data_IF_270643710104
#
_entry.id   IF_270643710104
#
_cell.length_a   1.000
_cell.length_b   1.000
_cell.length_c   1.000
_cell.angle_alpha   90.00
_cell.angle_beta   90.00
_cell.angle_gamma   90.00
#
_symmetry.space_group_name_H-M   'P 1'
#
loop_
_entity.id
_entity.type
_entity.pdbx_description
1 polymer ?
#
# COMPACT_ATOMS: atom_id res chain seq x y z
N UNK A 1 4.38 9.25 -12.19
CA UNK A 1 3.76 7.87 -11.65
C UNK A 1 2.40 8.47 -11.10
N UNK A 2 2.78 9.18 -9.77
CA UNK A 2 1.26 9.84 -9.61
C UNK A 2 1.64 11.80 -9.51
N UNK A 3 0.34 12.22 -9.74
CA UNK A 3 0.19 13.67 -9.77
C UNK A 3 -0.76 13.88 -9.00
N UNK A 4 -1.23 14.48 -7.80
CA UNK A 4 -2.37 15.02 -7.50
C UNK A 4 -2.12 16.48 -7.28
N UNK A 5 -3.23 17.18 -7.49
CA UNK A 5 -2.84 18.47 -7.36
C UNK A 5 -4.37 19.14 -6.84
N UNK A 6 -3.92 19.62 -5.93
CA UNK A 6 -5.48 20.53 -5.19
C UNK A 6 -6.65 19.46 -4.47
N UNK A 7 -5.54 18.40 -4.38
CA UNK A 7 -6.29 16.93 -4.11
C UNK A 7 -7.70 17.39 -3.18
N UNK A 8 -9.02 17.45 -2.42
CA UNK A 8 -9.74 17.65 -1.57
C UNK A 8 -10.65 16.07 -0.86
N UNK A 9 -10.66 15.97 0.56
CA UNK A 9 -11.42 14.86 0.74
C UNK A 9 -12.18 15.28 2.09
N UNK A 10 -13.36 15.88 1.86
CA UNK A 10 -14.41 16.40 3.45
C UNK A 10 -15.15 14.89 3.62
N UNK A 11 -15.41 14.57 5.00
CA UNK A 11 -16.00 13.53 5.70
C UNK A 11 -17.22 14.58 6.23
N UNK A 12 -18.32 14.32 5.94
CA UNK A 12 -19.48 14.63 6.63
C UNK A 12 -20.45 13.62 7.31
N UNK A 13 -20.48 13.91 8.30
CA UNK A 13 -21.55 13.74 9.02
C UNK A 13 -23.12 14.47 9.45
N UNK A 14 -24.05 14.27 10.26
CA UNK A 14 -25.08 14.77 10.48
C UNK A 14 -24.83 16.02 11.64
N UNK A 15 -23.64 15.75 12.33
CA UNK A 15 -23.41 17.03 13.05
C UNK A 15 -21.73 17.86 12.92
N UNK A 16 -20.76 17.01 12.04
CA UNK A 16 -19.44 16.97 12.09
C UNK A 16 -18.98 17.26 10.66
N UNK A 17 -18.32 18.30 9.94
CA UNK A 17 -17.54 18.36 8.78
C UNK A 17 -16.30 18.28 9.44
N UNK A 18 -15.24 17.26 8.92
CA UNK A 18 -13.69 16.55 9.01
C UNK A 18 -13.24 17.18 7.33
N UNK A 19 -12.44 18.22 7.29
CA UNK A 19 -11.44 17.98 5.90
C UNK A 19 -10.46 17.19 6.04
N UNK A 20 -10.59 15.82 5.39
CA UNK A 20 -8.99 15.08 5.93
C UNK A 20 -8.01 16.02 4.95
N UNK A 21 -8.39 15.99 3.40
CA UNK A 21 -7.87 16.25 2.80
C UNK A 21 -7.79 18.01 2.68
N UNK A 22 -6.80 19.01 2.06
CA UNK A 22 -6.89 20.19 2.33
C UNK A 22 -6.25 20.75 0.72
N UNK A 23 -6.36 20.62 -0.11
CA UNK A 23 -6.10 21.21 -1.49
C UNK A 23 -4.55 20.56 -1.37
N UNK A 24 -4.36 19.00 -1.13
CA UNK A 24 -2.96 18.32 -0.99
C UNK A 24 -2.67 18.41 -2.50
N UNK A 25 -0.94 18.54 -2.83
CA UNK A 25 -0.17 18.35 -4.11
C UNK A 25 0.66 17.78 -3.53
N UNK A 26 0.83 17.06 -4.41
CA UNK A 26 2.19 16.33 -4.92
C UNK A 26 2.41 15.28 -5.76
N UNK A 27 3.35 15.18 -5.84
CA UNK A 27 4.09 14.27 -7.29
C UNK A 27 4.99 13.44 -6.48
N UNK A 28 5.05 12.08 -7.11
CA UNK A 28 5.57 10.75 -7.16
C UNK A 28 6.12 10.10 -8.68
N UNK A 29 7.46 10.18 -8.65
CA UNK A 29 8.09 9.60 -9.05
C UNK A 29 7.90 7.92 -9.40
N UNK A 30 8.09 7.63 -10.68
CA UNK A 30 8.54 5.51 -10.92
C UNK A 30 9.52 5.48 -9.86
N UNK A 31 9.65 4.37 -9.38
CA UNK A 31 10.58 3.75 -8.76
C UNK A 31 10.91 4.05 -7.37
N UNK A 32 10.41 5.37 -7.32
CA UNK A 32 10.96 5.99 -5.95
C UNK A 32 10.12 5.78 -4.77
N UNK A 33 10.91 5.69 -3.30
CA UNK A 33 10.23 4.89 -1.96
C UNK A 33 10.19 6.47 -1.77
N UNK A 34 8.84 6.53 -1.08
CA UNK A 34 8.37 7.89 -0.64
C UNK A 34 7.65 7.29 0.82
N UNK A 35 8.03 7.66 2.23
CA UNK A 35 7.49 8.14 3.37
C UNK A 35 6.57 9.40 3.68
N UNK A 36 5.49 9.07 4.17
CA UNK A 36 4.54 9.81 4.14
C UNK A 36 4.04 9.72 6.06
N UNK A 37 4.91 10.97 6.70
CA UNK A 37 4.48 11.11 8.04
C UNK A 37 3.43 12.32 8.50
N UNK A 38 2.71 11.94 9.50
CA UNK A 38 2.51 13.31 10.28
C UNK A 38 1.57 12.68 11.97
N UNK A 39 1.46 13.59 12.14
CA UNK A 39 0.12 12.70 13.48
C UNK A 39 -0.65 12.11 13.39
N UNK A 40 -1.69 11.71 14.24
CA UNK A 40 -2.59 10.84 14.14
C UNK A 40 -3.85 11.70 13.86
N UNK A 41 -4.64 11.67 12.42
CA UNK A 41 -5.45 12.50 12.58
C UNK A 41 -5.65 13.28 11.19
N UNK A 42 -3.92 13.62 10.72
CA UNK A 42 -3.67 14.52 9.84
C UNK A 42 -3.89 14.35 8.11
N UNK A 43 -4.38 13.35 7.90
CA UNK A 43 -5.28 12.94 6.79
C UNK A 43 -4.53 11.54 5.73
N UNK A 44 -3.18 11.09 6.64
CA UNK A 44 -2.44 10.49 6.02
C UNK A 44 -2.95 8.87 5.24
N UNK A 45 -3.85 7.77 6.56
CA UNK A 45 -4.67 6.85 6.01
C UNK A 45 -5.94 7.26 4.72
N UNK A 46 -6.62 8.62 4.55
CA UNK A 46 -7.25 9.06 3.62
C UNK A 46 -6.37 9.29 2.69
N UNK A 47 -4.98 9.97 2.36
CA UNK A 47 -4.12 9.89 1.12
C UNK A 47 -4.37 8.34 0.80
N UNK A 48 -3.68 7.40 1.82
CA UNK A 48 -3.20 6.19 1.37
C UNK A 48 -4.61 6.02 0.38
N UNK A 49 -5.99 6.07 0.83
CA UNK A 49 -7.30 5.26 0.18
C UNK A 49 -7.37 5.78 -0.82
N UNK A 50 -7.06 7.09 -0.95
CA UNK A 50 -7.62 7.92 -2.70
C UNK A 50 -6.68 7.25 -3.43
N UNK A 51 -4.97 7.40 -2.92
CA UNK A 51 -4.07 6.82 -4.22
C UNK A 51 -4.13 5.45 -4.50
N UNK A 52 -4.89 4.64 -3.17
CA UNK A 52 -5.16 3.31 -3.89
C UNK A 52 -6.61 2.98 -4.23
N UNK A 53 -7.58 4.10 -4.75
CA UNK A 53 -8.23 4.38 -5.64
C UNK A 53 -9.44 3.17 -4.83
N UNK A 54 -9.84 3.23 -3.28
CA UNK A 54 -10.55 2.92 -2.12
C UNK A 54 -11.26 3.98 -1.88
N UNK A 55 -11.30 5.00 -2.20
CA UNK A 55 -11.81 6.37 -1.50
C UNK A 55 -12.15 6.92 -2.68
N UNK A 56 -12.87 7.86 -2.83
CA UNK A 56 -12.92 9.46 -4.38
C UNK A 56 -12.67 10.60 -3.56
N UNK A 57 -11.84 11.19 -3.97
CA UNK A 57 -12.09 12.75 -3.50
C UNK A 57 -13.31 13.90 -3.85
N UNK A 58 -13.38 14.90 -3.11
CA UNK A 58 -14.48 15.79 -3.24
C UNK A 58 -14.40 16.44 -4.28
N UNK A 59 -12.43 16.51 -4.67
CA UNK A 59 -12.41 17.96 -5.42
C UNK A 59 -10.77 17.88 -5.77
N UNK A 60 -10.53 18.68 -6.75
CA UNK A 60 -8.51 18.40 -6.85
C UNK A 60 -8.63 17.25 -8.53
N UNK A 61 -7.52 16.98 -8.97
CA UNK A 61 -7.11 15.84 -9.81
C UNK A 61 -6.48 15.51 -9.24
N UNK A 62 -6.08 13.65 -9.70
CA UNK A 62 -5.70 12.51 -9.87
C UNK A 62 -5.16 12.15 -11.12
N UNK A 63 -3.97 12.30 -11.24
CA UNK A 63 -3.32 11.58 -12.43
C UNK A 63 -2.67 10.16 -11.74
N UNK A 64 -2.91 8.99 -12.74
CA UNK A 64 -1.66 7.89 -12.11
C UNK A 64 -1.34 7.37 -13.51
N UNK A 65 0.03 7.05 -13.75
CA UNK A 65 0.52 6.78 -15.00
C UNK A 65 0.03 8.03 -16.29
N UNK A 66 -0.22 9.19 -15.80
CA UNK A 66 -0.53 10.75 -16.48
C UNK A 66 -2.20 9.75 -17.39
N UNK A 67 -2.90 9.31 -16.84
CA UNK A 67 -4.42 8.67 -16.61
C UNK A 67 -4.94 9.61 -15.51
N UNK A 68 -5.99 10.49 -15.85
CA UNK A 68 -6.82 11.44 -14.82
C UNK A 68 -7.71 10.18 -14.31
N UNK A 69 -7.87 10.08 -12.86
CA UNK A 69 -9.03 8.88 -12.30
C UNK A 69 -9.65 9.40 -11.08
N UNK A 70 -9.54 10.77 -11.21
CA UNK A 70 -10.85 11.53 -10.10
C UNK A 70 -11.52 11.47 -10.66
N UNK A 71 -12.45 11.09 -11.86
CA UNK A 71 -13.76 11.23 -12.43
C UNK A 71 -14.05 9.57 -12.63
N UNK A 72 -13.29 8.19 -12.40
CA UNK A 72 -13.60 7.23 -12.55
C UNK A 72 -14.64 6.32 -11.63
N UNK A 73 -15.13 5.93 -12.57
CA UNK A 73 -16.30 4.59 -12.00
C UNK A 73 -15.53 3.73 -10.65
N UNK A 74 -16.24 3.25 -10.24
CA UNK A 74 -15.83 1.75 -9.13
C UNK A 74 -15.28 0.87 -9.77
N UNK A 75 -16.00 0.40 -10.65
CA UNK A 75 -15.58 -0.57 -11.87
C UNK A 75 -14.02 -0.38 -12.63
N UNK A 76 -13.88 0.94 -12.79
CA UNK A 76 -12.93 1.65 -13.59
C UNK A 76 -11.59 1.82 -12.55
N UNK A 77 -11.93 2.16 -11.34
CA UNK A 77 -10.87 2.01 -10.39
C UNK A 77 -10.85 0.70 -10.03
N UNK A 78 -11.40 -0.28 -9.84
CA UNK A 78 -11.21 -1.78 -9.69
C UNK A 78 -10.43 -2.19 -10.79
N UNK A 79 -10.74 -1.96 -11.64
CA UNK A 79 -9.51 -3.13 -12.81
C UNK A 79 -8.40 -2.32 -13.06
N UNK A 80 -8.02 -0.75 -12.69
CA UNK A 80 -7.02 -0.50 -12.65
C UNK A 80 -5.87 -1.01 -11.28
N UNK A 81 -6.66 -0.60 -10.15
CA UNK A 81 -6.20 -1.13 -8.75
C UNK A 81 -5.52 -2.60 -8.71
N UNK A 82 -6.85 -3.60 -9.54
CA UNK A 82 -6.08 -4.98 -9.28
C UNK A 82 -4.68 -5.30 -10.31
N UNK A 83 -5.00 -3.98 -11.34
CA UNK A 83 -3.36 -5.06 -12.63
C UNK A 83 -2.20 -3.95 -11.96
N UNK A 84 -2.48 -3.22 -10.85
CA UNK A 84 -1.30 -1.83 -10.76
C UNK A 84 -0.51 -1.70 -9.04
N UNK A 85 -1.76 -2.17 -8.21
CA UNK A 85 -1.74 -1.48 -6.78
C UNK A 85 -1.67 -3.12 -5.81
N UNK A 86 -0.65 -2.76 -5.31
CA UNK A 86 -0.50 -3.86 -3.82
C UNK A 86 -0.71 -3.10 -2.26
N UNK A 87 -0.98 -3.73 -2.07
CA UNK A 87 -1.80 -3.18 -0.64
C UNK A 87 -0.81 -3.98 0.57
N UNK A 88 0.06 -3.28 1.52
CA UNK A 88 0.50 -3.88 2.83
C UNK A 88 0.16 -2.70 4.28
N UNK A 89 -0.62 -3.68 4.86
CA UNK A 89 -1.58 -3.01 6.10
C UNK A 89 -0.88 -3.64 7.34
N UNK A 90 -1.18 -3.09 8.63
CA UNK A 90 -0.82 -3.00 9.24
C UNK A 90 -1.47 -4.13 10.20
N UNK A 91 -2.65 -4.04 10.22
CA UNK A 91 -3.46 -5.79 10.22
C UNK A 91 -3.54 -6.77 9.48
N UNK A 92 -2.24 -6.97 8.74
CA UNK A 92 -2.11 -7.62 7.57
C UNK A 92 -3.28 -8.14 6.55
N UNK A 93 -4.24 -7.88 7.34
CA UNK A 93 -5.84 -8.16 6.67
C UNK A 93 -5.77 -9.45 5.73
N UNK A 94 -5.17 -10.29 6.21
CA UNK A 94 -5.62 -11.88 5.44
C UNK A 94 -7.01 -12.40 5.89
N UNK A 95 -7.53 -13.10 5.41
CA UNK A 95 -8.99 -13.58 5.14
C UNK A 95 -8.37 -14.98 5.94
N UNK A 96 -8.88 -15.38 7.39
CA UNK A 96 -8.52 -16.36 8.04
C UNK A 96 -8.98 -17.56 7.45
N UNK A 97 -10.27 -17.30 7.05
CA UNK A 97 -11.04 -18.78 6.55
C UNK A 97 -9.78 -19.39 5.26
N UNK A 98 -8.99 -18.59 4.43
CA UNK A 98 -7.70 -18.94 3.80
C UNK A 98 -6.64 -19.32 4.18
N UNK A 99 -5.75 -20.36 3.38
CA UNK A 99 -4.41 -21.00 3.43
C UNK A 99 -3.54 -19.39 3.46
N UNK A 100 -2.50 -19.52 3.63
CA UNK A 100 -1.59 -18.79 2.94
C UNK A 100 -1.06 -18.63 1.31
N UNK A 101 -1.76 -19.76 0.95
CA UNK A 101 -1.73 -20.05 -0.55
C UNK A 101 -2.88 -19.15 -1.41
N UNK A 102 -3.93 -19.89 -0.65
CA UNK A 102 -4.90 -18.82 -1.47
C UNK A 102 -5.01 -17.46 -1.00
N UNK A 103 -4.72 -17.04 0.13
CA UNK A 103 -4.61 -15.35 0.04
C UNK A 103 -3.35 -14.79 -0.53
N UNK A 104 -2.61 -14.95 -0.90
CA UNK A 104 -1.47 -14.82 -2.14
C UNK A 104 -1.99 -15.66 -3.51
N UNK A 105 -3.10 -16.17 -3.54
CA UNK A 105 -3.28 -16.37 -5.23
C UNK A 105 -4.69 -15.73 -5.60
N UNK A 106 -5.47 -15.18 -4.60
CA UNK A 106 -7.04 -14.58 -4.64
C UNK A 106 -6.77 -13.34 -5.40
N UNK A 107 -5.53 -12.20 -5.63
CA UNK A 107 -5.41 -11.33 -6.29
C UNK A 107 -5.52 -11.60 -7.71
N UNK A 108 -4.70 -12.69 -8.10
CA UNK A 108 -4.95 -13.59 -9.72
C UNK A 108 -5.93 -14.00 -10.02
N UNK A 109 -7.00 -14.67 -8.94
CA UNK A 109 -8.11 -15.07 -9.30
C UNK A 109 -9.06 -13.98 -9.95
N UNK A 110 -8.94 -12.86 -9.35
CA UNK A 110 -9.70 -11.32 -9.67
C UNK A 110 -9.26 -10.82 -11.46
N UNK A 111 -8.02 -11.01 -11.27
CA UNK A 111 -7.55 -10.91 -12.48
C UNK A 111 -7.90 -12.03 -13.62
N UNK A 112 -8.18 -13.00 -13.33
CA UNK A 112 -8.79 -14.01 -14.84
C UNK A 112 -7.45 -14.80 -14.97
N UNK A 113 -6.15 -14.82 -13.65
CA UNK A 113 -5.22 -16.18 -14.38
C UNK A 113 -5.52 -17.24 -14.25
N UNK A 114 -4.86 -17.73 -15.37
CA UNK A 114 -5.42 -19.73 -15.38
C UNK A 114 -4.97 -20.12 -14.26
N UNK A 115 -5.72 -21.30 -13.56
CA UNK A 115 -5.29 -21.93 -12.77
C UNK A 115 -4.11 -22.33 -12.86
N UNK A 116 -3.24 -23.10 -13.52
CA UNK A 116 -1.87 -23.75 -13.92
C UNK A 116 -0.83 -22.33 -13.72
N UNK A 117 -1.16 -21.26 -13.95
CA UNK A 117 -0.13 -19.78 -13.70
C UNK A 117 -1.18 -19.39 -12.76
N UNK A 118 -1.41 -19.36 -12.21
CA UNK A 118 -1.63 -18.76 -10.64
C UNK A 118 -1.00 -19.51 -9.60
N UNK A 119 -1.07 -20.77 -10.11
CA UNK A 119 -0.25 -21.60 -8.50
C UNK A 119 1.28 -21.26 -8.96
N UNK A 120 2.30 -21.19 -9.83
CA UNK A 120 2.92 -20.88 -10.29
C UNK A 120 3.97 -19.35 -9.49
N UNK A 121 2.81 -18.74 -9.91
CA UNK A 121 2.94 -17.33 -9.62
C UNK A 121 2.47 -16.93 -8.26
N UNK A 122 1.61 -17.66 -7.10
CA UNK A 122 1.72 -17.73 -5.83
C UNK A 122 2.41 -18.54 -5.55
N UNK A 123 3.06 -19.58 -5.89
CA UNK A 123 4.46 -20.25 -4.65
C UNK A 123 5.49 -19.79 -5.21
N UNK A 124 5.81 -18.96 -6.30
CA UNK A 124 7.07 -17.99 -6.59
C UNK A 124 6.72 -16.73 -5.45
N UNK A 125 5.62 -16.31 -5.69
CA UNK A 125 5.75 -14.69 -4.37
C UNK A 125 5.97 -15.40 -3.11
N UNK A 126 5.33 -16.55 -2.66
CA UNK A 126 5.28 -17.25 -1.25
C UNK A 126 6.95 -17.33 -0.97
N UNK A 127 7.52 -18.02 -2.07
CA UNK A 127 9.20 -18.46 -1.87
C UNK A 127 9.85 -16.99 -1.72
N UNK A 128 9.41 -15.95 -2.77
CA UNK A 128 10.23 -14.84 -2.31
C UNK A 128 10.34 -14.19 -0.54
N UNK A 129 9.43 -14.57 -0.25
CA UNK A 129 9.41 -13.98 1.29
C UNK A 129 9.52 -15.32 1.95
N UNK A 130 9.98 -16.35 2.10
CA UNK A 130 10.44 -17.15 2.62
C UNK A 130 9.42 -18.28 3.83
N UNK A 131 8.12 -18.25 3.16
CA UNK A 131 7.02 -18.92 3.49
C UNK A 131 6.75 -20.17 2.57
N UNK A 132 7.22 -20.94 2.31
CA UNK A 132 6.85 -21.81 1.33
C UNK A 132 6.71 -23.10 2.24
N UNK A 133 7.45 -23.26 3.61
CA UNK A 133 7.01 -24.32 4.08
C UNK A 133 5.77 -24.33 5.34
N UNK A 134 4.88 -22.64 5.05
CA UNK A 134 3.58 -22.60 5.66
C UNK A 134 2.51 -22.51 4.19
N UNK A 135 2.51 -22.52 3.26
CA UNK A 135 1.62 -22.45 2.47
C UNK A 135 0.27 -22.62 2.49
N UNK A 136 0.58 -23.88 3.65
CA UNK A 136 -1.16 -24.60 4.00
C UNK A 136 -1.34 -24.07 5.46
N UNK A 137 -0.93 -23.13 5.89
CA UNK A 137 -1.30 -23.13 6.93
C UNK A 137 -2.21 -22.04 7.29
N UNK A 138 -3.26 -21.47 7.78
CA UNK A 138 -4.15 -20.52 8.46
C UNK A 138 -3.38 -19.39 8.85
N UNK A 139 -4.03 -18.04 9.06
CA UNK A 139 -3.59 -16.75 9.41
C UNK A 139 -3.36 -17.02 10.88
N UNK A 140 -4.48 -17.69 11.74
CA UNK A 140 -4.52 -17.99 13.14
C UNK A 140 -2.84 -18.97 13.75
N UNK A 141 -2.98 -19.58 12.60
CA UNK A 141 -1.19 -20.72 12.78
C UNK A 141 -0.07 -20.21 13.01
N UNK A 142 -0.09 -18.74 12.66
CA UNK A 142 1.34 -18.08 12.07
C UNK A 142 1.61 -16.64 13.17
N UNK A 143 2.46 -16.36 13.29
CA UNK A 143 3.18 -15.56 13.98
C UNK A 143 2.87 -13.99 13.73
N UNK A 144 2.93 -12.97 13.87
CA UNK A 144 2.85 -11.53 13.08
C UNK A 144 3.09 -11.28 12.21
N UNK A 145 4.86 -11.69 12.12
CA UNK A 145 5.97 -11.82 11.27
C UNK A 145 5.42 -12.42 10.16
N UNK A 146 4.97 -13.93 10.04
CA UNK A 146 4.83 -14.80 9.10
C UNK A 146 3.41 -13.72 8.90
N UNK A 147 2.56 -13.55 9.17
CA UNK A 147 1.36 -13.05 8.85
C UNK A 147 1.66 -11.70 7.87
N UNK A 148 2.56 -10.83 7.90
CA UNK A 148 2.84 -9.37 7.41
C UNK A 148 3.49 -10.30 6.02
N UNK A 149 4.66 -11.22 6.28
CA UNK A 149 5.25 -12.01 5.05
C UNK A 149 4.24 -12.39 3.88
N UNK A 150 3.64 -13.00 4.42
CA UNK A 150 2.09 -13.37 3.49
C UNK A 150 1.43 -12.35 3.07
N UNK A 151 0.72 -10.94 3.74
CA UNK A 151 0.42 -10.36 3.03
C UNK A 151 1.20 -9.42 2.15
N UNK A 152 2.55 -9.12 2.53
CA UNK A 152 3.54 -8.87 0.94
C UNK A 152 3.72 -9.59 0.12
N UNK A 153 3.59 -10.61 0.07
CA UNK A 153 3.81 -11.65 -1.11
C UNK A 153 2.52 -11.62 -1.67
N UNK A 154 0.99 -11.59 -0.97
CA UNK A 154 0.07 -11.28 -2.01
C UNK A 154 0.18 -9.57 -2.37
N UNK A 155 0.57 -8.64 -1.91
CA UNK A 155 0.51 -7.58 -2.70
C UNK A 155 1.41 -7.58 -3.82
N UNK A 156 2.46 -7.95 -4.01
CA UNK A 156 3.59 -8.49 -5.22
C UNK A 156 3.18 -9.57 -6.30
N UNK A 157 2.29 -10.49 -5.63
CA UNK A 157 2.04 -11.54 -6.78
C UNK A 157 1.63 -11.25 -7.90
N UNK A 158 0.66 -9.75 -8.44
CA UNK A 158 0.60 -9.66 -9.74
C UNK A 158 1.54 -8.43 -10.16
N UNK A 159 2.74 -8.56 -9.30
CA UNK A 159 3.69 -7.71 -9.80
C UNK A 159 3.51 -5.64 -10.18
N UNK A 160 2.92 -5.37 -8.88
CA UNK A 160 2.43 -4.32 -9.33
C UNK A 160 3.23 -3.09 -9.25
N UNK A 161 2.85 -1.74 -9.85
CA UNK A 161 3.57 -0.74 -9.97
C UNK A 161 3.60 -0.25 -9.13
N UNK A 162 2.70 -0.09 -8.15
CA UNK A 162 3.03 0.86 -7.12
C UNK A 162 2.53 -0.07 -5.69
N UNK A 163 3.23 -0.33 -4.52
CA UNK A 163 2.79 -0.64 -3.26
C UNK A 163 2.36 0.44 -2.26
N UNK A 164 1.46 0.19 -1.85
CA UNK A 164 0.55 1.07 -0.98
C UNK A 164 0.79 0.26 0.69
N UNK A 165 1.95 1.23 1.83
CA UNK A 165 2.20 0.12 2.69
C UNK A 165 1.46 1.45 3.73
N UNK A 166 0.67 0.87 4.48
CA UNK A 166 0.05 1.84 5.61
C UNK A 166 0.67 0.92 7.44
N UNK A 167 1.48 1.93 8.05
CA UNK A 167 2.35 1.21 9.04
C UNK A 167 2.46 -0.51 9.02
N UNK A 168 3.20 -0.80 8.41
CA UNK A 168 3.87 -2.11 7.75
C UNK A 168 4.43 -2.70 8.73
N UNK A 169 5.18 -1.97 9.52
CA UNK A 169 5.76 -2.71 10.86
C UNK A 169 4.84 -1.83 12.40
N UNK A 170 3.92 -1.69 12.31
CA UNK A 170 3.44 -1.18 13.73
C UNK A 170 2.98 -2.39 14.40
N UNK A 171 2.66 -3.50 13.74
CA UNK A 171 2.03 -4.38 14.86
C UNK A 171 3.42 -5.84 14.72
N UNK A 172 4.64 -5.28 14.42
CA UNK A 172 5.81 -6.19 14.48
C UNK A 172 6.77 -6.15 15.61
N UNK A 173 7.67 -6.82 15.99
CA UNK A 173 9.04 -6.63 16.84
C UNK A 173 9.82 -5.84 15.75
N UNK A 174 10.67 -5.86 16.75
CA UNK A 174 11.94 -5.08 15.95
C UNK A 174 12.95 -6.00 14.81
N UNK A 175 12.61 -6.95 15.28
CA UNK A 175 13.36 -8.08 13.99
C UNK A 175 12.28 -8.50 12.79
N UNK A 176 11.10 -8.49 12.81
CA UNK A 176 10.36 -8.93 12.23
C UNK A 176 9.83 -7.49 11.37
N UNK A 177 10.21 -6.66 11.78
CA UNK A 177 9.74 -4.82 11.23
C UNK A 177 10.96 -4.81 10.65
N UNK A 178 12.36 -5.28 11.01
CA UNK A 178 13.35 -5.09 10.27
C UNK A 178 13.57 -6.03 8.53
N UNK A 179 12.76 -7.45 8.81
CA UNK A 179 12.79 -8.20 7.71
C UNK A 179 11.76 -7.63 6.75
N UNK A 180 10.91 -7.17 7.53
CA UNK A 180 9.46 -6.29 6.22
C UNK A 180 10.40 -5.31 5.57
N UNK A 181 10.60 -4.33 6.31
CA UNK A 181 11.42 -2.89 5.68
C UNK A 181 12.32 -3.13 4.65
N UNK A 182 13.33 -4.57 4.53
CA UNK A 182 14.01 -4.97 3.80
C UNK A 182 13.65 -5.58 2.61
N UNK A 183 12.33 -6.50 3.16
CA UNK A 183 11.70 -6.64 1.70
C UNK A 183 11.48 -5.24 1.32
N UNK A 184 10.56 -4.26 1.80
CA UNK A 184 10.17 -3.19 0.80
C UNK A 184 11.14 -2.72 0.16
N UNK A 185 12.18 -2.49 0.49
CA UNK A 185 13.37 -2.05 0.29
C UNK A 185 13.90 -2.93 -1.24
N UNK A 186 14.23 -4.10 -0.77
CA UNK A 186 14.55 -5.04 -2.40
C UNK A 186 13.33 -4.56 -3.10
N UNK A 187 11.92 -4.86 -3.03
CA UNK A 187 11.15 -5.10 -3.98
C UNK A 187 11.26 -3.26 -4.51
N UNK A 188 11.60 -2.56 -4.11
CA UNK A 188 11.92 -0.98 -4.97
C UNK A 188 13.32 -0.52 -5.89
N UNK A 189 14.09 -1.78 -5.00
CA UNK A 189 15.60 -1.59 -5.76
C UNK A 189 15.14 -2.77 -7.23
N UNK A 190 14.21 -3.24 -7.15
CA UNK A 190 13.65 -3.97 -8.32
C UNK A 190 13.22 -3.43 -9.23
N UNK A 191 12.37 -1.81 -9.16
CA UNK A 191 11.78 -1.11 -9.68
C UNK A 191 10.44 -0.94 -9.20
N UNK A 192 9.93 -1.37 -7.82
CA UNK A 192 8.51 -1.29 -7.33
C UNK A 192 8.53 0.30 -7.33
N UNK A 193 7.50 1.11 -7.24
CA UNK A 193 7.07 2.89 -6.60
C UNK A 193 6.60 2.12 -5.40
N UNK A 194 7.03 2.52 -4.17
CA UNK A 194 6.06 2.32 -2.90
C UNK A 194 6.12 3.87 -2.29
N UNK A 195 5.17 3.60 -1.38
CA UNK A 195 4.38 4.68 -0.65
C UNK A 195 4.10 4.50 0.02
N UNK A 196 4.59 4.76 1.60
CA UNK A 196 4.60 3.79 3.37
C UNK A 196 4.09 5.48 3.95
N UNK A 197 2.92 4.91 4.58
CA UNK A 197 2.27 6.06 5.35
C UNK A 197 2.91 5.74 7.28
N UNK A 198 3.44 6.23 7.91
CA UNK A 198 3.97 5.48 9.19
C UNK A 198 4.62 6.98 10.03
N UNK A 199 4.33 6.67 11.52
CA UNK A 199 4.48 7.30 12.33
C UNK A 199 6.18 7.10 12.89
N UNK A 200 7.13 6.26 12.57
CA UNK A 200 8.28 5.61 13.12
C UNK A 200 9.28 5.97 12.19
N UNK A 201 10.30 7.34 12.81
CA UNK A 201 11.30 8.19 12.10
C UNK A 201 12.28 6.67 11.96
N UNK A 202 12.63 5.87 12.62
CA UNK A 202 13.28 4.80 12.52
C UNK A 202 12.70 4.28 10.48
N UNK A 203 11.77 3.53 10.49
CA UNK A 203 11.01 3.07 8.96
C UNK A 203 11.50 3.96 7.88
N UNK A 204 11.17 5.45 8.04
CA UNK A 204 10.85 6.66 7.34
C UNK A 204 12.12 6.51 6.56
N UNK A 205 13.41 6.54 7.41
CA UNK A 205 14.65 6.46 6.99
C UNK A 205 14.88 5.38 5.53
N UNK A 206 14.25 4.98 5.34
CA UNK A 206 14.08 3.84 4.03
C UNK A 206 13.43 4.66 3.09
N UNK A 207 12.97 5.20 3.13
CA UNK A 207 12.57 6.10 2.27
C UNK A 207 13.48 7.06 1.34
N UNK A 208 13.84 7.45 -0.16
CA UNK A 208 14.05 8.13 -0.45
C UNK A 208 13.77 9.53 -0.01
N UNK A 209 12.43 9.65 0.46
CA UNK A 209 11.93 11.19 0.32
C UNK A 209 10.95 10.55 1.40
N UNK A 210 10.76 11.87 2.74
CA UNK A 210 9.76 12.42 3.48
C UNK A 210 8.72 13.25 3.60
N UNK A 211 7.74 12.69 3.16
CA UNK A 211 6.62 13.98 2.94
C UNK A 211 6.24 13.74 4.47
N UNK A 212 6.09 15.36 5.21
CA UNK A 212 5.44 15.42 6.45
C UNK A 212 4.19 16.65 5.97
N UNK A 213 3.07 15.72 6.98
CA UNK A 213 1.41 16.04 6.54
C UNK A 213 1.32 16.78 7.86
N UNK A 214 0.47 17.91 7.68
CA UNK A 214 -0.55 18.55 8.91
C UNK A 214 -1.43 18.96 8.40
N UNK A 215 -2.98 18.78 8.76
CA UNK A 215 -4.18 19.00 9.21
C UNK A 215 -4.54 19.19 7.62
N UNK A 216 -4.22 17.85 6.83
CA UNK A 216 -4.67 17.61 5.06
C UNK A 216 -3.51 17.99 4.18
N UNK A 217 -2.51 18.99 4.64
CA UNK A 217 -1.69 19.18 3.89
C UNK A 217 -0.04 18.96 4.16
N UNK A 218 0.95 18.44 2.62
CA UNK A 218 2.17 18.63 3.27
C UNK A 218 2.85 19.86 3.41
N UNK A 219 3.47 19.68 4.77
CA UNK A 219 3.53 20.93 5.07
C UNK A 219 5.76 20.99 5.15
N UNK A 220 6.32 20.04 5.10
CA UNK A 220 7.71 19.81 4.59
C UNK A 220 7.94 18.42 3.67
N UNK A 221 8.87 18.89 2.61
CA UNK A 221 9.64 17.57 1.82
C UNK A 221 10.81 17.54 2.24
N UNK A 222 11.60 16.26 2.75
CA UNK A 222 13.01 16.26 3.07
C UNK A 222 13.48 15.43 2.34
N UNK A 223 14.49 15.23 0.90
CA UNK A 223 14.69 14.38 0.12
C UNK A 223 15.66 13.54 1.43
N UNK A 224 16.31 12.58 1.29
CA UNK A 224 17.46 12.00 1.91
C UNK A 224 18.29 11.20 0.84
N UNK A 225 19.37 11.74 1.40
CA UNK A 225 20.62 11.58 0.14
C UNK A 225 21.25 9.83 0.39
#
# INVERSE_FOLDING_TARGET
>A
MIKITDLEKIYRTEEVETVALNKMSLEINEHEFVAVMGPSGCGKSTLLNILGMLDKPDGGSFLFNDIEVSGFSENECSDLRKQNIGFVFQSFNLIDELTVFENVELPLVYNNVKPAERKRLAEAAIESVQMMHRRNHYPSQLSGGQQQRAAVARAVVNSPKLILADEPTGNLDSRNGQDVMNMLTDLNAAGTTIIMVTHSEHDARYAHRIVRMLDGKPVLENKMF
#
